data_IF_765918342418
#
_entry.id   IF_765918342418
#
_cell.length_a   1.000
_cell.length_b   1.000
_cell.length_c   1.000
_cell.angle_alpha   90.00
_cell.angle_beta   90.00
_cell.angle_gamma   90.00
#
_symmetry.space_group_name_H-M   'P 1'
#
loop_
_entity.id
_entity.type
_entity.pdbx_description
1 polymer ?
#
# COMPACT_ATOMS: atom_id res chain seq x y z
N UNK A 1 10.63 -23.58 -5.50
CA UNK A 1 11.15 -22.02 -5.00
C UNK A 1 12.04 -21.06 -5.91
N UNK A 2 11.71 -19.93 -5.64
CA UNK A 2 12.68 -19.32 -6.44
C UNK A 2 13.89 -18.66 -5.83
N UNK A 3 14.87 -19.03 -6.28
CA UNK A 3 15.97 -18.49 -4.98
C UNK A 3 16.21 -17.16 -4.80
N UNK A 4 16.35 -17.09 -3.07
CA UNK A 4 16.92 -15.58 -3.12
C UNK A 4 17.99 -14.56 -3.82
N UNK A 5 17.71 -13.92 -4.49
CA UNK A 5 18.46 -13.02 -5.14
C UNK A 5 18.96 -11.66 -4.33
N UNK A 6 20.48 -11.42 -4.98
CA UNK A 6 20.96 -10.27 -3.71
C UNK A 6 20.31 -8.90 -5.27
N UNK A 7 20.17 -7.79 -4.09
CA UNK A 7 19.89 -6.50 -4.65
C UNK A 7 20.25 -6.41 -5.92
N UNK A 8 21.63 -6.71 -6.26
CA UNK A 8 22.37 -6.42 -7.81
C UNK A 8 21.90 -7.22 -8.66
N UNK A 9 21.56 -8.56 -8.37
CA UNK A 9 21.17 -9.83 -8.97
C UNK A 9 19.60 -9.01 -9.59
N UNK A 10 18.39 -8.91 -8.64
CA UNK A 10 17.62 -8.12 -8.69
C UNK A 10 17.48 -7.25 -9.99
N UNK A 11 18.25 -5.82 -9.77
CA UNK A 11 18.69 -4.77 -10.72
C UNK A 11 18.80 -5.75 -12.23
N UNK A 12 19.86 -6.18 -11.76
CA UNK A 12 20.53 -6.95 -13.28
C UNK A 12 19.18 -7.72 -14.36
N UNK A 13 18.46 -8.48 -13.39
CA UNK A 13 17.31 -8.91 -13.97
C UNK A 13 15.96 -8.47 -14.69
N UNK A 14 16.03 -6.96 -13.64
CA UNK A 14 14.94 -6.19 -14.05
C UNK A 14 15.39 -5.35 -15.32
N UNK A 15 16.78 -5.40 -15.42
CA UNK A 15 16.93 -4.63 -16.90
C UNK A 15 17.41 -5.51 -17.92
N UNK A 16 17.65 -6.75 -17.81
CA UNK A 16 18.28 -7.82 -18.90
C UNK A 16 16.73 -8.43 -19.63
N UNK A 17 15.99 -8.86 -17.97
CA UNK A 17 14.51 -9.71 -18.36
C UNK A 17 13.55 -9.06 -18.73
N UNK A 18 13.06 -8.04 -17.92
CA UNK A 18 12.10 -7.00 -17.96
C UNK A 18 12.01 -5.79 -18.43
N UNK A 19 13.11 -5.47 -19.08
CA UNK A 19 13.08 -4.00 -19.95
C UNK A 19 13.08 -2.86 -19.35
N UNK A 20 13.71 -3.11 -17.90
CA UNK A 20 13.55 -1.75 -17.32
C UNK A 20 14.77 -0.79 -17.68
N UNK A 21 14.86 0.31 -17.89
CA UNK A 21 16.25 1.16 -17.88
C UNK A 21 16.86 1.70 -16.90
N UNK A 22 17.63 2.02 -16.85
CA UNK A 22 18.91 2.58 -15.81
C UNK A 22 19.74 3.33 -16.79
N UNK A 23 19.77 4.77 -16.85
CA UNK A 23 20.50 5.30 -17.82
C UNK A 23 21.67 5.65 -17.44
N UNK A 24 22.20 5.91 -16.29
CA UNK A 24 23.29 6.06 -15.50
C UNK A 24 23.92 5.04 -14.01
N UNK A 25 25.19 5.38 -13.52
CA UNK A 25 25.28 4.77 -12.53
C UNK A 25 24.91 5.68 -11.37
N UNK A 26 24.41 6.39 -11.44
CA UNK A 26 24.04 7.20 -10.65
C UNK A 26 22.59 6.99 -10.27
N UNK A 27 21.88 6.69 -11.32
CA UNK A 27 20.10 6.38 -11.35
C UNK A 27 20.38 4.94 -10.75
N UNK A 28 21.02 3.98 -11.32
CA UNK A 28 21.61 2.50 -10.69
C UNK A 28 21.70 2.72 -8.87
N UNK A 29 22.45 3.66 -8.70
CA UNK A 29 22.51 3.79 -7.27
C UNK A 29 21.22 4.12 -6.44
N UNK A 30 21.03 5.02 -7.13
CA UNK A 30 19.46 5.75 -6.28
C UNK A 30 18.33 4.47 -6.61
N UNK A 31 18.43 4.10 -7.38
CA UNK A 31 17.46 2.88 -7.78
C UNK A 31 17.51 1.78 -6.48
N UNK A 32 18.85 1.41 -6.18
CA UNK A 32 19.13 0.49 -5.51
C UNK A 32 19.20 0.87 -3.84
N UNK A 33 18.81 1.94 -3.63
CA UNK A 33 18.87 2.59 -2.21
C UNK A 33 17.49 2.56 -2.20
N UNK A 34 16.38 2.64 -2.97
CA UNK A 34 15.41 2.78 -2.95
C UNK A 34 14.76 1.32 -3.00
N UNK A 35 15.12 0.32 -3.11
CA UNK A 35 14.53 -0.98 -3.17
C UNK A 35 14.84 -1.23 -1.72
N UNK A 36 16.31 -1.25 -1.77
CA UNK A 36 16.51 -1.50 -0.14
C UNK A 36 15.79 -0.77 0.91
N UNK A 37 15.43 0.49 0.59
CA UNK A 37 14.59 1.17 1.82
C UNK A 37 13.13 0.69 1.17
N UNK A 38 12.83 0.36 0.95
CA UNK A 38 11.22 0.03 0.53
C UNK A 38 10.57 -0.93 -0.20
N UNK A 39 11.77 -2.22 0.02
CA UNK A 39 11.67 -3.45 -0.62
C UNK A 39 11.85 -4.07 -1.90
N UNK A 40 11.91 -4.59 -2.53
CA UNK A 40 11.87 -4.85 -4.24
C UNK A 40 10.92 -5.60 -4.31
N UNK A 41 10.09 -5.80 -3.50
CA UNK A 41 8.85 -7.02 -3.73
C UNK A 41 7.46 -5.70 -3.62
N UNK A 42 7.77 -5.00 -2.62
CA UNK A 42 6.75 -3.81 -2.30
C UNK A 42 6.93 -2.92 -3.58
N UNK A 43 7.89 -2.52 -4.22
CA UNK A 43 7.98 -1.29 -4.90
C UNK A 43 7.65 -2.21 -6.63
N UNK A 44 8.26 -3.11 -7.07
CA UNK A 44 8.04 -3.80 -8.33
C UNK A 44 7.08 -4.71 -8.18
N UNK A 45 6.51 -4.94 -7.17
CA UNK A 45 5.24 -5.72 -7.14
C UNK A 45 3.73 -5.07 -7.14
N UNK A 46 4.05 -3.54 -6.53
CA UNK A 46 2.67 -2.55 -6.75
C UNK A 46 2.81 -1.66 -8.26
N UNK A 47 4.09 -1.64 -8.67
CA UNK A 47 3.85 -0.88 -9.50
C UNK A 47 3.75 -2.04 -11.38
N UNK A 48 3.66 -3.26 -11.21
CA UNK A 48 3.99 -4.00 -12.29
C UNK A 48 2.80 -3.84 -12.99
N UNK A 49 1.37 -3.99 -12.37
CA UNK A 49 0.62 -4.20 -13.31
C UNK A 49 0.05 -3.08 -14.50
N UNK A 50 0.62 -1.98 -13.93
CA UNK A 50 0.55 -0.42 -14.29
C UNK A 50 1.99 -0.46 -16.30
N UNK A 51 3.09 -1.36 -15.97
CA UNK A 51 3.92 -0.91 -16.45
C UNK A 51 3.90 -2.38 -17.49
N UNK A 52 3.48 -3.58 -16.83
CA UNK A 52 3.71 -5.10 -17.42
C UNK A 52 2.21 -5.11 -18.78
N UNK A 53 2.49 -5.37 -19.80
CA UNK A 53 1.63 -5.49 -20.68
C UNK A 53 1.10 -6.82 -20.67
N UNK A 54 1.89 -8.14 -20.56
CA UNK A 54 1.43 -9.11 -20.58
C UNK A 54 2.28 -9.97 -19.35
N UNK A 55 1.58 -11.93 -19.40
CA UNK A 55 2.29 -12.55 -18.37
C UNK A 55 2.88 -13.98 -19.49
N UNK A 56 4.06 -14.53 -19.44
CA UNK A 56 4.99 -15.49 -19.85
C UNK A 56 4.06 -16.85 -18.82
N UNK A 57 3.04 -17.32 -19.03
CA UNK A 57 2.86 -18.76 -18.54
C UNK A 57 3.92 -19.71 -18.31
N UNK A 58 4.65 -19.61 -19.18
CA UNK A 58 5.47 -20.66 -18.78
C UNK A 58 6.60 -20.38 -17.82
N UNK A 59 7.49 -19.55 -17.50
CA UNK A 59 8.55 -18.54 -17.24
C UNK A 59 7.63 -18.31 -15.78
N UNK A 60 6.35 -18.39 -15.34
CA UNK A 60 5.71 -17.44 -14.58
C UNK A 60 6.11 -16.15 -14.50
N UNK A 61 6.40 -15.28 -15.30
CA UNK A 61 6.48 -13.24 -14.85
C UNK A 61 6.54 -12.65 -16.21
N UNK A 62 5.84 -11.64 -15.55
CA UNK A 62 5.14 -10.28 -16.36
C UNK A 62 6.46 -9.64 -17.21
N UNK A 63 5.37 -9.09 -17.79
CA UNK A 63 6.13 -8.92 -19.53
C UNK A 63 6.40 -7.40 -19.71
N UNK A 64 6.97 -6.52 -19.95
CA UNK A 64 7.21 -5.46 -20.04
C UNK A 64 7.62 -5.25 -21.48
N UNK A 65 6.47 -4.93 -22.62
CA UNK A 65 7.14 -5.05 -23.57
C UNK A 65 7.56 -3.20 -23.78
N UNK A 66 7.03 -2.46 -23.73
CA UNK A 66 7.69 -0.71 -23.56
C UNK A 66 8.74 -0.51 -22.43
N UNK A 67 10.04 -0.08 -22.97
CA UNK A 67 11.25 -0.15 -21.62
C UNK A 67 10.36 1.10 -20.75
N UNK A 68 10.71 0.65 -19.56
CA UNK A 68 10.18 1.27 -18.31
C UNK A 68 11.90 2.25 -17.56
N UNK A 69 11.83 3.50 -17.31
CA UNK A 69 12.52 3.86 -16.79
C UNK A 69 12.52 3.32 -15.16
N UNK A 70 13.49 3.56 -14.94
CA UNK A 70 13.59 2.86 -13.06
C UNK A 70 12.77 4.80 -12.41
N UNK A 71 13.49 5.49 -13.12
CA UNK A 71 12.70 7.12 -12.12
C UNK A 71 10.87 6.95 -12.28
N UNK A 72 10.68 6.53 -13.46
CA UNK A 72 8.67 6.49 -13.40
C UNK A 72 8.28 5.14 -12.72
N UNK A 73 9.48 3.98 -12.33
CA UNK A 73 9.00 2.96 -11.19
C UNK A 73 8.82 3.61 -10.10
N UNK A 74 9.68 4.40 -9.68
CA UNK A 74 9.98 5.39 -8.30
C UNK A 74 8.80 5.95 -7.89
N UNK A 75 8.45 7.07 -9.14
CA UNK A 75 7.66 8.56 -8.89
C UNK A 75 6.61 7.64 -8.65
N UNK A 76 6.00 6.24 -9.58
CA UNK A 76 4.78 5.60 -9.42
C UNK A 76 4.18 5.19 -7.82
N UNK A 77 5.40 4.64 -7.44
CA UNK A 77 5.98 4.28 -6.03
C UNK A 77 5.57 4.92 -4.92
N UNK A 78 6.20 6.70 -4.71
CA UNK A 78 6.04 7.80 -4.42
C UNK A 78 5.04 7.93 -4.00
N UNK A 79 3.72 7.97 -5.21
CA UNK A 79 2.08 8.21 -5.76
C UNK A 79 1.71 7.48 -5.11
N UNK A 80 1.65 6.27 -4.80
CA UNK A 80 1.15 5.19 -3.83
C UNK A 80 1.20 5.11 -2.51
N UNK A 81 2.65 5.58 -2.06
CA UNK A 81 2.51 5.93 -0.86
C UNK A 81 1.79 6.79 -0.03
N UNK A 82 1.85 8.24 -0.57
CA UNK A 82 1.14 9.00 -0.50
C UNK A 82 -0.25 9.24 -0.69
N UNK A 83 -0.83 8.66 -1.63
CA UNK A 83 -2.06 7.87 -1.30
C UNK A 83 -2.68 7.16 -0.43
N UNK A 84 -1.86 6.28 0.08
CA UNK A 84 -2.02 5.36 1.26
C UNK A 84 -1.74 6.16 2.47
N UNK A 85 -1.39 7.15 2.11
CA UNK A 85 -1.31 8.56 3.68
C UNK A 85 -2.63 8.93 3.99
N UNK A 86 -2.36 9.42 2.65
CA UNK A 86 -4.32 10.36 2.73
C UNK A 86 -5.32 9.16 2.62
N UNK A 87 -5.15 8.23 2.37
CA UNK A 87 -6.47 7.09 2.66
C UNK A 87 -6.52 6.82 4.53
N UNK A 88 -4.83 6.80 4.85
CA UNK A 88 -4.87 5.87 6.08
C UNK A 88 -5.75 7.43 7.01
N UNK A 89 -5.44 8.50 7.29
CA UNK A 89 -5.45 9.52 7.78
C UNK A 89 -7.44 9.79 7.18
N UNK A 90 -8.03 9.48 6.30
CA UNK A 90 -9.33 9.87 6.29
C UNK A 90 -10.02 8.36 7.04
N UNK A 91 -9.50 7.18 6.77
CA UNK A 91 -9.90 6.20 7.45
C UNK A 91 -9.67 6.61 9.25
N UNK A 92 -8.72 6.91 9.89
CA UNK A 92 -8.85 7.11 10.98
C UNK A 92 -9.74 8.24 11.72
N UNK A 93 -9.62 9.06 10.58
CA UNK A 93 -10.87 10.00 11.03
C UNK A 93 -12.19 9.86 11.35
N UNK A 94 -12.29 9.38 10.51
CA UNK A 94 -14.08 8.09 10.21
C UNK A 94 -13.79 7.51 11.51
N UNK A 95 -12.99 6.65 11.87
CA UNK A 95 -12.98 6.01 13.17
C UNK A 95 -13.50 6.79 14.13
N UNK A 96 -12.76 7.78 14.23
CA UNK A 96 -12.66 8.56 15.75
C UNK A 96 -14.48 9.43 15.81
N UNK A 97 -14.70 9.41 14.86
CA UNK A 97 -16.41 10.06 14.22
C UNK A 97 -17.06 8.57 15.02
N UNK A 98 -17.32 7.61 14.19
CA UNK A 98 -17.76 6.73 14.95
C UNK A 98 -17.86 6.18 16.15
N UNK A 99 -16.48 6.43 16.65
CA UNK A 99 -16.44 6.18 18.18
C UNK A 99 -16.88 6.79 19.41
N UNK A 100 -17.33 8.73 18.61
CA UNK A 100 -18.30 9.46 19.44
C UNK A 100 -19.21 9.02 19.38
N UNK A 101 -19.47 9.17 18.17
CA UNK A 101 -21.04 8.90 17.65
C UNK A 101 -21.74 7.79 18.51
N UNK A 102 -21.13 6.63 18.57
CA UNK A 102 -21.72 5.28 19.28
C UNK A 102 -21.29 5.53 20.42
N UNK A 103 -20.34 6.26 21.24
CA UNK A 103 -20.36 6.55 22.89
C UNK A 103 -21.80 7.43 22.96
N UNK A 104 -22.39 8.46 22.35
CA UNK A 104 -23.25 9.14 22.55
C UNK A 104 -24.28 8.35 22.48
N UNK A 105 -24.74 7.66 21.66
CA UNK A 105 -25.91 6.52 21.37
C UNK A 105 -26.25 5.96 22.84
N UNK A 106 -24.81 5.29 23.43
CA UNK A 106 -24.87 4.44 23.98
C UNK A 106 -25.11 4.99 25.83
N UNK A 107 -24.68 6.39 25.43
CA UNK A 107 -24.99 7.01 27.01
C UNK A 107 -26.57 7.50 26.56
N UNK A 108 -26.86 8.22 25.85
CA UNK A 108 -28.58 8.15 25.82
C UNK A 108 -29.33 6.98 26.01
N UNK A 109 -29.05 5.89 25.38
CA UNK A 109 -29.48 4.61 25.99
C UNK A 109 -29.63 4.13 27.38
N UNK A 110 -28.27 4.33 28.20
CA UNK A 110 -28.22 4.05 29.63
C UNK A 110 -29.17 5.01 30.30
N UNK A 111 -29.02 6.09 29.91
CA UNK A 111 -29.91 7.29 30.71
C UNK A 111 -31.33 6.86 30.20
N UNK A 112 -31.77 6.74 29.50
CA UNK A 112 -32.80 6.17 29.00
C UNK A 112 -33.72 5.11 30.35
N UNK A 113 -32.75 3.84 30.30
CA UNK A 113 -33.18 2.71 31.02
C UNK A 113 -33.25 3.26 32.26
N UNK A 114 -32.22 3.84 32.75
CA UNK A 114 -32.16 4.48 34.28
C UNK A 114 -33.43 5.34 34.88
N UNK A 115 -34.04 6.29 33.78
CA UNK A 115 -35.19 6.69 34.24
C UNK A 115 -36.21 5.92 34.06
N UNK A 116 -36.33 4.63 33.23
CA UNK A 116 -37.04 3.86 33.07
C UNK A 116 -37.35 3.04 34.24
N UNK A 117 -36.24 2.48 34.87
CA UNK A 117 -35.94 2.13 36.17
C UNK A 117 -36.94 2.51 37.66
N UNK A 118 -36.10 3.76 37.29
CA UNK A 118 -36.60 4.73 38.46
C UNK A 118 -38.53 4.92 38.34
N UNK A 119 -38.58 5.03 37.02
CA UNK A 119 -40.18 5.16 37.10
C UNK A 119 -40.86 3.71 37.38
N UNK A 120 -40.49 2.46 37.39
CA UNK A 120 -40.70 1.74 37.87
C UNK A 120 -40.83 1.57 39.15
N UNK A 121 -39.79 1.87 40.06
CA UNK A 121 -39.53 2.39 41.56
C UNK A 121 -40.76 3.15 42.12
N UNK A 122 -41.01 4.13 41.75
CA UNK A 122 -42.20 5.29 41.69
C UNK A 122 -43.26 4.90 41.89
N UNK A 123 -43.69 3.64 41.27
CA UNK A 123 -45.25 3.01 40.68
C UNK A 123 -45.21 2.14 41.86
N UNK A 124 -44.43 1.33 42.12
CA UNK A 124 -44.94 0.64 43.23
C UNK A 124 -45.26 1.33 44.32
#
# INVERSE_FOLDING_TARGET
MKPLLSIEEQIARLIENKNVKVNSQIEKEKFKSYLLKYNYINVIGSTKLLFATGYDIKKKEHIYEKATNCKDIMNLHDKFLKFECILREGILDYESQLKVMLSLYLRDLFDKKAEEAKDIENSE
#
